data_IF_635129407672
#
_entry.id   IF_635129407672
#
_cell.length_a   1.000
_cell.length_b   1.000
_cell.length_c   1.000
_cell.angle_alpha   90.00
_cell.angle_beta   90.00
_cell.angle_gamma   90.00
#
_symmetry.space_group_name_H-M   'P 1'
#
loop_
_entity.id
_entity.type
_entity.pdbx_description
1 polymer ?
#
# COMPACT_ATOMS: atom_id res chain seq x y z
N UNK A 1 59.47 -2.00 62.36
CA UNK A 1 59.10 -0.91 63.39
C UNK A 1 57.80 -0.57 63.41
N UNK A 2 56.65 -0.38 64.79
CA UNK A 2 55.98 0.77 65.20
C UNK A 2 55.20 1.85 64.84
N UNK A 3 54.41 2.28 64.33
CA UNK A 3 53.20 3.62 64.41
C UNK A 3 52.50 3.56 63.71
N UNK A 4 51.14 3.74 64.12
CA UNK A 4 49.79 3.91 63.46
C UNK A 4 49.85 5.56 63.80
N UNK A 5 49.98 6.41 62.83
CA UNK A 5 48.69 7.96 63.33
C UNK A 5 47.53 7.81 62.35
N UNK A 6 46.21 8.08 62.64
CA UNK A 6 45.25 8.32 62.28
C UNK A 6 44.59 9.96 62.15
N UNK A 7 43.71 10.08 60.96
CA UNK A 7 42.33 10.82 60.75
C UNK A 7 43.08 12.71 60.50
N UNK A 8 41.90 13.15 59.67
CA UNK A 8 41.41 14.36 59.66
C UNK A 8 40.41 14.23 58.36
N UNK A 9 39.35 14.15 57.99
CA UNK A 9 38.69 14.78 57.03
C UNK A 9 37.79 15.88 57.49
N UNK A 10 37.79 17.21 57.23
CA UNK A 10 36.81 18.17 57.37
C UNK A 10 37.26 19.38 56.03
N UNK A 11 36.35 19.19 54.89
CA UNK A 11 35.59 20.44 54.74
C UNK A 11 35.61 21.85 54.81
N UNK A 12 36.45 22.75 54.13
CA UNK A 12 36.21 24.27 53.75
C UNK A 12 36.06 24.76 52.39
N UNK A 13 34.73 24.92 51.76
CA UNK A 13 34.52 26.02 51.24
C UNK A 13 35.29 26.97 50.63
N UNK A 14 35.23 26.64 48.75
CA UNK A 14 35.56 27.85 47.97
C UNK A 14 34.15 28.16 47.18
N UNK A 15 33.45 28.90 47.35
CA UNK A 15 32.00 29.31 46.21
C UNK A 15 32.32 30.13 45.38
N UNK A 16 32.39 30.38 43.97
CA UNK A 16 31.98 31.41 43.17
C UNK A 16 33.29 32.02 42.58
N UNK A 17 33.68 31.97 41.32
CA UNK A 17 33.08 33.05 40.08
C UNK A 17 33.66 32.39 38.96
N UNK A 18 32.73 31.37 38.15
CA UNK A 18 32.84 31.28 36.30
C UNK A 18 31.43 31.25 36.19
N UNK A 19 30.73 32.37 36.25
CA UNK A 19 29.19 32.49 35.70
C UNK A 19 29.60 32.70 33.98
N UNK A 20 29.03 32.08 32.92
CA UNK A 20 29.41 32.76 31.53
C UNK A 20 30.78 32.85 30.44
N UNK A 21 30.68 31.53 30.19
CA UNK A 21 30.75 31.45 28.70
C UNK A 21 30.86 30.31 28.26
N UNK A 22 29.54 29.68 27.79
CA UNK A 22 29.44 28.45 26.98
C UNK A 22 27.64 28.61 26.65
N UNK A 23 27.79 29.40 25.34
CA UNK A 23 26.50 29.40 24.86
C UNK A 23 27.25 29.71 23.37
N UNK A 24 26.55 29.25 22.48
CA UNK A 24 27.04 28.62 20.99
C UNK A 24 28.07 27.68 20.13
N UNK A 25 27.52 26.52 20.72
CA UNK A 25 27.51 25.16 19.58
C UNK A 25 26.63 24.37 19.69
N UNK A 26 25.57 24.34 20.20
CA UNK A 26 24.91 23.37 20.44
C UNK A 26 23.28 23.76 19.65
N UNK A 27 23.00 24.54 18.47
CA UNK A 27 22.15 24.71 18.19
C UNK A 27 21.91 24.92 16.20
N UNK A 28 22.26 23.37 15.78
CA UNK A 28 21.96 23.56 14.14
C UNK A 28 21.50 22.22 13.50
N UNK A 29 20.90 21.44 14.30
CA UNK A 29 19.79 20.24 14.38
C UNK A 29 18.68 20.38 14.80
N UNK A 30 17.63 21.60 14.86
CA UNK A 30 16.20 22.05 15.06
C UNK A 30 15.40 23.33 14.55
N UNK A 31 16.19 23.50 13.12
CA UNK A 31 15.85 24.39 12.90
C UNK A 31 16.02 23.92 10.45
N UNK A 32 15.31 22.83 10.46
CA UNK A 32 14.86 22.91 8.69
C UNK A 32 13.21 22.33 8.91
N UNK A 33 12.38 23.09 9.83
CA UNK A 33 11.33 23.10 9.57
C UNK A 33 10.76 23.89 8.85
N UNK A 34 10.08 23.82 7.73
CA UNK A 34 9.69 24.78 6.93
C UNK A 34 10.67 25.10 5.59
N UNK A 35 11.02 24.25 5.12
CA UNK A 35 11.19 25.17 3.57
C UNK A 35 9.70 25.47 3.18
N UNK A 36 10.02 26.44 2.66
CA UNK A 36 8.31 27.22 2.10
C UNK A 36 7.66 26.27 1.12
N UNK A 37 5.86 25.58 1.66
CA UNK A 37 5.94 24.65 0.71
C UNK A 37 5.31 25.74 -0.65
N UNK A 38 5.78 25.52 -1.16
CA UNK A 38 5.35 26.55 -2.38
C UNK A 38 4.12 26.24 -3.13
N UNK A 39 3.97 24.73 -2.65
CA UNK A 39 2.98 23.88 -3.54
C UNK A 39 2.02 23.55 -2.64
N UNK A 40 1.52 24.35 -1.52
CA UNK A 40 0.38 23.93 -0.66
C UNK A 40 -0.87 24.94 -0.54
N UNK A 41 -1.56 24.14 -1.12
CA UNK A 41 -2.83 24.65 -1.23
C UNK A 41 -3.79 23.71 -2.18
N UNK A 42 -4.97 24.41 -2.19
CA UNK A 42 -5.92 24.64 -3.42
C UNK A 42 -6.19 25.20 -4.01
N UNK A 43 -5.96 24.44 -5.35
CA UNK A 43 -6.03 24.97 -6.74
C UNK A 43 -6.85 24.64 -7.67
N UNK A 44 -7.88 25.72 -8.51
CA UNK A 44 -8.64 25.39 -9.79
C UNK A 44 -8.13 24.94 -10.81
N UNK A 45 -7.86 23.94 -11.16
CA UNK A 45 -7.69 23.46 -12.89
C UNK A 45 -9.20 23.22 -13.86
N UNK A 46 -8.82 24.76 -14.60
CA UNK A 46 -9.77 24.61 -15.38
C UNK A 46 -9.22 23.91 -17.03
N UNK A 47 -10.27 22.78 -17.73
CA UNK A 47 -10.09 22.97 -18.87
C UNK A 47 -10.58 23.36 -19.90
N UNK A 48 -10.40 24.22 -21.01
CA UNK A 48 -10.79 24.75 -22.48
C UNK A 48 -11.75 23.59 -23.13
N UNK A 49 -12.98 23.86 -23.56
CA UNK A 49 -13.05 22.65 -24.59
C UNK A 49 -14.32 23.36 -25.08
N UNK A 50 -14.79 23.39 -26.24
CA UNK A 50 -15.82 23.53 -27.25
C UNK A 50 -16.81 23.71 -26.54
N UNK A 51 -17.16 23.03 -25.78
CA UNK A 51 -19.23 23.31 -25.32
C UNK A 51 -18.83 23.42 -23.99
N UNK A 52 -17.98 22.99 -22.97
CA UNK A 52 -18.48 23.47 -21.43
C UNK A 52 -16.70 23.36 -21.04
N UNK A 53 -16.45 24.75 -19.93
CA UNK A 53 -15.39 24.18 -19.08
C UNK A 53 -15.44 22.73 -18.27
N UNK A 54 -13.93 21.81 -18.32
CA UNK A 54 -14.35 20.84 -17.14
C UNK A 54 -13.49 21.56 -16.01
N UNK A 55 -14.03 21.57 -14.91
CA UNK A 55 -13.47 22.03 -14.06
C UNK A 55 -12.71 20.71 -12.65
N UNK A 56 -11.65 20.82 -12.59
CA UNK A 56 -10.80 19.97 -11.19
C UNK A 56 -11.00 20.86 -10.18
N UNK A 57 -10.78 20.55 -8.58
CA UNK A 57 -10.15 21.11 -7.38
C UNK A 57 -9.17 19.92 -7.34
N UNK A 58 -8.21 20.82 -7.09
CA UNK A 58 -6.36 19.89 -6.79
C UNK A 58 -6.16 20.41 -5.79
N UNK A 59 -6.06 19.47 -5.05
CA UNK A 59 -5.16 20.03 -3.74
C UNK A 59 -3.38 19.48 -3.69
N UNK A 60 -2.40 20.46 -3.38
CA UNK A 60 -1.40 19.90 -3.68
C UNK A 60 -0.27 19.64 -2.05
N UNK A 61 0.47 19.31 -2.00
CA UNK A 61 1.73 19.44 -0.54
C UNK A 61 2.80 18.57 -0.84
N UNK A 62 4.07 19.63 -0.11
CA UNK A 62 5.05 18.99 -0.24
C UNK A 62 5.13 17.96 0.88
N UNK A 63 5.55 16.35 0.84
CA UNK A 63 6.11 15.58 1.98
C UNK A 63 7.51 16.03 2.65
N UNK A 64 7.92 15.40 3.63
CA UNK A 64 9.08 15.85 3.84
C UNK A 64 10.51 15.38 3.65
N UNK A 65 9.95 14.27 2.60
CA UNK A 65 11.24 13.57 1.22
C UNK A 65 11.34 14.85 0.59
N UNK A 66 10.51 16.10 0.49
CA UNK A 66 10.69 17.02 -0.84
C UNK A 66 9.46 16.59 -1.76
N UNK A 67 9.17 15.37 -1.83
CA UNK A 67 8.31 15.38 -3.55
C UNK A 67 7.20 15.85 -2.67
N UNK A 68 6.11 16.49 -4.10
CA UNK A 68 5.23 17.21 -3.96
C UNK A 68 4.03 16.43 -5.06
N UNK A 69 3.01 16.07 -4.09
CA UNK A 69 1.63 14.88 -4.41
C UNK A 69 0.34 15.62 -3.79
N UNK A 70 -0.63 15.16 -4.23
CA UNK A 70 -2.02 15.60 -3.84
C UNK A 70 -3.27 14.56 -4.47
N UNK A 71 -4.04 15.61 -4.69
CA UNK A 71 -5.32 14.80 -5.16
C UNK A 71 -6.09 15.68 -5.69
N UNK A 72 -6.99 14.91 -7.20
CA UNK A 72 -7.21 15.67 -8.22
C UNK A 72 -9.00 15.00 -8.35
N UNK A 73 -9.68 16.28 -8.29
CA UNK A 73 -11.21 15.67 -8.39
C UNK A 73 -11.80 16.32 -9.34
N UNK A 74 -13.12 15.74 -9.75
CA UNK A 74 -13.94 16.71 -11.21
C UNK A 74 -15.17 15.84 -10.96
N UNK A 75 -16.52 16.60 -10.25
CA UNK A 75 -17.48 16.59 -10.61
C UNK A 75 -18.51 15.79 -11.92
N UNK A 76 -17.27 16.04 -13.25
CA UNK A 76 -16.99 15.89 -14.34
C UNK A 76 -16.91 13.71 -14.46
N UNK A 77 -18.35 13.32 -14.70
CA UNK A 77 -17.69 11.80 -14.99
C UNK A 77 -17.63 11.42 -13.06
N UNK A 78 -17.38 12.20 -12.21
CA UNK A 78 -17.15 11.18 -10.97
C UNK A 78 -15.33 10.90 -10.73
N UNK A 79 -14.62 11.91 -11.17
CA UNK A 79 -13.18 12.16 -11.74
C UNK A 79 -12.58 12.12 -10.45
N UNK A 80 -11.54 11.01 -10.29
CA UNK A 80 -11.12 11.09 -9.14
C UNK A 80 -9.56 10.36 -8.80
N UNK A 81 -8.49 11.14 -8.39
CA UNK A 81 -6.99 10.63 -9.08
C UNK A 81 -5.93 11.40 -8.11
N UNK A 82 -4.90 10.30 -7.16
CA UNK A 82 -3.84 10.94 -7.13
C UNK A 82 -3.16 11.65 -8.18
N UNK A 83 -2.22 12.61 -7.54
CA UNK A 83 -1.78 13.82 -8.83
C UNK A 83 -0.01 14.07 -8.05
N UNK A 84 0.84 13.70 -8.86
CA UNK A 84 2.18 14.16 -8.43
C UNK A 84 2.73 14.55 -9.24
N UNK A 85 4.19 15.65 -8.65
CA UNK A 85 5.29 16.34 -9.40
C UNK A 85 6.04 15.94 -10.10
N UNK A 86 6.32 15.19 -11.19
CA UNK A 86 7.60 14.83 -11.81
C UNK A 86 8.45 15.84 -11.69
N UNK A 87 8.57 16.91 -12.72
CA UNK A 87 9.76 17.47 -12.32
C UNK A 87 9.11 19.23 -12.49
N UNK A 88 10.11 19.37 -11.93
CA UNK A 88 10.14 21.84 -12.59
C UNK A 88 11.25 21.51 -13.11
N UNK A 89 11.46 22.46 -14.68
CA UNK A 89 12.13 22.92 -15.34
C UNK A 89 12.03 24.57 -15.76
N UNK A 90 12.54 25.23 -15.61
CA UNK A 90 12.19 26.80 -15.44
C UNK A 90 10.69 27.36 -15.02
N UNK A 91 10.29 27.92 -15.60
CA UNK A 91 8.39 28.37 -14.95
C UNK A 91 7.85 27.15 -15.60
N UNK A 92 8.10 26.01 -15.85
CA UNK A 92 7.65 24.60 -16.22
C UNK A 92 7.35 23.67 -15.16
N UNK A 93 6.42 23.03 -14.71
CA UNK A 93 6.01 22.13 -14.11
C UNK A 93 5.14 21.03 -14.86
N UNK A 94 5.91 19.42 -14.05
CA UNK A 94 5.23 18.57 -14.68
C UNK A 94 4.60 17.59 -13.78
N UNK A 95 3.18 16.56 -14.13
CA UNK A 95 2.63 16.26 -13.35
C UNK A 95 2.26 14.82 -13.67
N UNK A 96 2.05 13.90 -13.48
CA UNK A 96 1.53 12.81 -13.49
C UNK A 96 -0.18 12.42 -12.30
N UNK A 97 -1.31 12.31 -13.11
CA UNK A 97 -2.31 11.72 -12.47
C UNK A 97 -2.57 10.20 -12.87
N UNK A 98 -3.17 8.98 -12.75
CA UNK A 98 -3.28 7.70 -13.00
C UNK A 98 -3.31 7.40 -14.27
N UNK A 99 -3.72 7.90 -15.81
CA UNK A 99 -3.19 7.45 -16.92
C UNK A 99 -3.42 9.23 -17.50
N UNK A 100 -3.34 10.15 -16.49
CA UNK A 100 -3.58 11.77 -17.60
C UNK A 100 -1.75 12.59 -17.33
N UNK A 101 -1.64 13.27 -17.75
CA UNK A 101 -0.68 14.26 -17.86
C UNK A 101 -0.52 15.64 -17.72
N UNK A 102 -0.21 16.68 -16.90
CA UNK A 102 -0.41 17.95 -16.84
C UNK A 102 1.06 18.43 -16.87
N UNK A 103 0.38 19.75 -17.97
CA UNK A 103 1.91 20.61 -18.16
C UNK A 103 1.66 21.65 -17.71
N UNK A 104 2.26 22.29 -17.26
CA UNK A 104 1.92 23.97 -16.85
C UNK A 104 2.92 24.73 -16.86
N UNK A 105 3.29 25.93 -17.62
CA UNK A 105 4.33 27.04 -17.70
C UNK A 105 3.41 28.35 -16.77
N UNK A 106 4.38 28.41 -15.34
CA UNK A 106 3.89 29.82 -14.55
C UNK A 106 3.89 31.13 -15.46
N UNK A 107 2.61 31.96 -15.64
CA UNK A 107 2.72 33.45 -16.22
C UNK A 107 1.98 34.21 -15.27
N UNK A 108 3.00 34.97 -14.59
CA UNK A 108 2.42 35.55 -13.41
C UNK A 108 2.30 34.46 -11.95
N UNK A 109 0.66 34.78 -11.59
CA UNK A 109 0.16 33.79 -10.57
C UNK A 109 -0.87 32.50 -11.39
N UNK A 110 -0.39 32.62 -12.46
CA UNK A 110 -1.38 31.73 -13.44
C UNK A 110 -0.60 30.53 -14.11
N UNK A 111 -1.23 29.52 -13.98
CA UNK A 111 -0.06 28.66 -14.14
C UNK A 111 -0.94 28.25 -15.86
N UNK A 112 -0.49 27.84 -17.01
CA UNK A 112 -1.18 27.54 -18.58
C UNK A 112 -0.47 26.64 -18.93
N UNK A 113 -0.96 25.57 -19.72
CA UNK A 113 -0.53 24.88 -20.49
C UNK A 113 -1.26 23.48 -20.90
N UNK A 114 -1.34 22.15 -20.66
CA UNK A 114 -2.02 21.23 -21.62
C UNK A 114 -2.44 20.23 -20.32
N UNK A 115 -3.79 19.38 -19.89
CA UNK A 115 -3.65 18.76 -19.36
C UNK A 115 -4.46 17.39 -20.39
N UNK A 116 -3.88 16.08 -20.23
CA UNK A 116 -4.65 15.08 -20.86
C UNK A 116 -5.83 14.47 -20.27
N UNK A 117 -6.79 14.05 -20.52
CA UNK A 117 -8.51 13.52 -19.75
C UNK A 117 -8.88 12.76 -21.04
N UNK A 118 -9.66 11.66 -20.46
CA UNK A 118 -10.23 11.02 -21.54
C UNK A 118 -9.88 10.84 -22.98
N UNK A 119 -8.22 10.46 -23.06
CA UNK A 119 -7.86 10.38 -24.23
C UNK A 119 -7.60 11.28 -25.14
N UNK A 120 -7.87 12.56 -24.74
CA UNK A 120 -7.39 13.90 -25.36
C UNK A 120 -6.61 14.66 -24.61
N UNK A 121 -6.36 15.51 -25.50
CA UNK A 121 -5.34 16.87 -24.80
C UNK A 121 -6.52 18.06 -24.75
N UNK A 122 -6.27 18.95 -23.78
CA UNK A 122 -6.81 20.03 -23.32
C UNK A 122 -6.13 21.28 -23.26
N UNK A 123 -6.13 22.72 -23.58
CA UNK A 123 -5.70 23.51 -22.61
C UNK A 123 -6.21 23.84 -21.25
N UNK A 124 -5.29 24.23 -20.72
CA UNK A 124 -5.41 23.97 -19.27
C UNK A 124 -4.50 25.15 -18.28
N UNK A 125 -5.83 25.75 -17.13
CA UNK A 125 -5.20 27.04 -16.74
C UNK A 125 -5.33 26.43 -15.50
N UNK A 126 -4.38 27.02 -14.44
CA UNK A 126 -4.58 26.52 -12.73
C UNK A 126 -4.12 28.20 -11.82
N UNK A 127 -4.95 27.94 -11.07
CA UNK A 127 -5.35 28.88 -9.80
C UNK A 127 -5.09 28.45 -8.79
N UNK A 128 -4.29 29.17 -7.61
CA UNK A 128 -4.37 28.82 -6.59
C UNK A 128 -5.80 29.80 -5.72
N UNK A 129 -6.42 28.99 -4.98
CA UNK A 129 -7.86 29.25 -4.55
C UNK A 129 -7.73 29.30 -3.27
N UNK A 130 -6.98 28.72 -2.61
CA UNK A 130 -6.44 28.38 -1.12
C UNK A 130 -5.20 28.07 -0.75
N UNK A 131 -4.71 28.31 0.31
CA UNK A 131 -3.25 27.85 0.92
C UNK A 131 -3.55 27.00 1.93
N UNK A 132 -4.67 26.42 1.80
CA UNK A 132 -5.18 25.18 2.89
C UNK A 132 -5.67 24.00 1.87
N UNK A 133 -5.09 22.55 2.73
CA UNK A 133 -6.00 21.71 2.23
C UNK A 133 -6.43 20.25 2.99
N UNK A 134 -7.35 19.50 2.82
CA UNK A 134 -7.79 18.79 3.69
C UNK A 134 -6.61 17.82 4.62
N UNK A 135 -7.04 18.07 6.17
CA UNK A 135 -6.66 17.70 7.18
C UNK A 135 -6.13 16.11 6.75
N UNK A 136 -6.13 15.36 6.11
CA UNK A 136 -5.76 14.26 5.82
C UNK A 136 -4.88 14.00 4.82
N UNK A 137 -4.47 14.70 4.09
CA UNK A 137 -3.48 15.47 2.96
C UNK A 137 -2.53 16.15 3.61
N UNK A 138 -2.53 16.57 4.77
CA UNK A 138 -1.91 17.59 5.50
C UNK A 138 -0.64 16.58 6.51
N UNK A 139 -1.87 15.56 7.18
CA UNK A 139 -1.08 14.20 7.89
C UNK A 139 -0.75 13.16 7.12
N UNK A 140 -0.47 13.57 5.89
CA UNK A 140 0.10 12.57 5.22
C UNK A 140 1.97 12.88 4.96
N UNK A 141 1.96 14.13 4.93
CA UNK A 141 3.77 14.65 4.46
C UNK A 141 4.60 13.80 5.39
N UNK A 142 4.71 12.72 6.26
CA UNK A 142 5.97 12.25 6.96
C UNK A 142 5.33 10.54 6.87
N UNK A 143 4.31 10.16 6.34
CA UNK A 143 3.58 8.98 5.70
C UNK A 143 4.72 8.75 4.48
N UNK A 144 5.94 8.00 4.57
CA UNK A 144 6.64 7.60 3.52
C UNK A 144 6.30 6.16 2.70
N UNK A 145 5.98 6.15 1.82
CA UNK A 145 6.46 4.63 1.16
C UNK A 145 7.77 3.27 1.76
N UNK A 146 7.75 2.61 1.32
CA UNK A 146 9.32 1.77 1.64
C UNK A 146 10.25 2.48 0.50
N UNK A 147 10.99 2.39 1.06
CA UNK A 147 12.40 2.78 0.27
C UNK A 147 13.43 1.63 -0.41
N UNK A 148 13.40 1.06 -1.62
CA UNK A 148 13.85 0.38 -2.02
C UNK A 148 15.15 0.64 -3.00
N UNK A 149 16.52 -0.15 -2.96
CA UNK A 149 17.37 0.02 -3.52
C UNK A 149 17.46 0.46 -5.11
N UNK A 150 16.25 0.59 -5.78
CA UNK A 150 16.23 0.24 -6.92
C UNK A 150 14.83 1.28 -7.15
N UNK A 151 14.55 1.97 -8.24
CA UNK A 151 13.13 2.41 -8.73
C UNK A 151 12.10 1.77 -9.32
N UNK A 152 11.21 1.46 -8.27
CA UNK A 152 10.19 0.83 -8.67
C UNK A 152 8.97 1.82 -9.54
N UNK A 153 8.89 1.38 -10.62
CA UNK A 153 7.45 2.38 -10.82
C UNK A 153 6.24 2.13 -10.26
N UNK A 154 6.12 1.14 -9.79
CA UNK A 154 5.07 0.39 -9.26
C UNK A 154 5.52 -0.54 -8.44
N UNK A 155 4.62 -0.95 -6.88
CA UNK A 155 5.28 -1.68 -6.09
C UNK A 155 3.44 -2.71 -5.64
N UNK A 156 3.57 -3.59 -5.09
CA UNK A 156 2.46 -3.66 -4.36
C UNK A 156 2.47 -5.36 -4.31
N UNK A 157 1.69 -5.48 -3.28
CA UNK A 157 1.13 -7.04 -2.37
C UNK A 157 2.49 -7.36 -1.67
N UNK A 158 2.92 -6.41 -1.04
CA UNK A 158 3.86 -6.73 -0.03
C UNK A 158 3.29 -8.54 0.90
N UNK A 159 4.15 -9.57 1.02
CA UNK A 159 3.80 -10.59 1.71
C UNK A 159 5.40 -10.81 2.42
N UNK A 160 5.24 -10.17 3.61
CA UNK A 160 5.81 -9.87 4.83
C UNK A 160 6.50 -11.92 5.19
N UNK A 161 7.68 -11.94 4.97
CA UNK A 161 8.34 -13.09 5.77
C UNK A 161 8.94 -13.31 7.70
N UNK A 162 9.23 -11.74 7.55
CA UNK A 162 9.44 -11.39 8.53
C UNK A 162 9.03 -9.96 9.04
N UNK A 163 9.36 -9.07 9.70
CA UNK A 163 9.08 -7.52 10.06
C UNK A 163 10.15 -6.92 9.26
N UNK A 164 11.17 -7.30 9.36
CA UNK A 164 12.03 -6.72 7.93
C UNK A 164 12.40 -7.76 6.90
N UNK A 165 11.91 -8.61 6.09
CA UNK A 165 11.59 -9.37 5.08
C UNK A 165 10.35 -9.84 4.37
N UNK A 166 9.89 -9.12 2.82
CA UNK A 166 8.95 -8.82 2.12
C UNK A 166 9.09 -9.64 1.05
N UNK A 167 8.16 -10.53 0.55
CA UNK A 167 8.12 -10.60 -1.07
C UNK A 167 7.04 -9.56 -1.43
N UNK A 168 7.15 -9.18 -3.02
CA UNK A 168 6.40 -8.38 -3.19
C UNK A 168 6.52 -8.50 -5.01
N UNK A 169 5.56 -7.64 -5.54
CA UNK A 169 5.65 -7.35 -6.89
C UNK A 169 5.36 -5.95 -7.52
N UNK A 170 6.32 -6.49 -8.81
CA UNK A 170 6.62 -5.00 -9.35
C UNK A 170 6.52 -5.81 -10.85
N UNK A 171 5.71 -4.89 -11.97
CA UNK A 171 6.13 -5.08 -13.59
C UNK A 171 5.64 -6.77 -13.77
N UNK A 172 4.49 -7.38 -12.86
CA UNK A 172 4.50 -8.56 -13.08
C UNK A 172 5.49 -9.42 -12.89
N UNK A 173 6.89 -8.92 -11.88
CA UNK A 173 7.66 -9.63 -11.30
C UNK A 173 7.84 -10.08 -9.86
N UNK A 174 8.24 -11.44 -9.58
CA UNK A 174 8.45 -11.45 -8.11
C UNK A 174 9.75 -10.44 -7.43
N UNK A 175 9.88 -10.30 -6.61
CA UNK A 175 11.56 -9.28 -5.61
C UNK A 175 11.01 -10.02 -4.29
N UNK A 176 11.83 -10.37 -3.55
CA UNK A 176 12.65 -10.55 -2.16
C UNK A 176 13.23 -9.41 -1.97
N UNK A 177 12.86 -8.33 -0.61
CA UNK A 177 13.55 -7.08 -0.11
C UNK A 177 13.70 -7.43 1.58
N UNK A 178 14.69 -7.01 1.77
CA UNK A 178 16.01 -7.34 3.11
C UNK A 178 15.52 -5.58 3.32
N UNK A 179 15.04 -5.31 4.54
CA UNK A 179 14.93 -4.09 5.31
C UNK A 179 16.88 -3.83 5.90
N UNK A 180 17.65 -3.38 5.63
CA UNK A 180 19.11 -3.11 6.39
C UNK A 180 18.70 -2.03 7.53
N UNK A 181 18.10 -1.13 7.32
CA UNK A 181 17.86 -0.01 8.54
C UNK A 181 17.41 1.14 8.02
N UNK A 182 18.27 1.06 6.59
CA UNK A 182 18.30 2.26 5.55
C UNK A 182 17.03 2.00 4.25
N UNK A 183 17.64 0.94 3.87
CA UNK A 183 16.95 0.94 2.44
C UNK A 183 16.23 -0.88 2.17
N UNK A 184 15.58 -0.87 1.76
CA UNK A 184 15.35 -2.07 1.52
C UNK A 184 16.03 -2.92 0.17
N UNK A 185 17.26 -3.70 0.82
CA UNK A 185 17.85 -4.41 -0.35
C UNK A 185 17.04 -5.40 -1.26
N UNK A 186 16.03 -5.67 -2.36
CA UNK A 186 16.02 -6.30 -3.32
C UNK A 186 16.54 -7.37 -4.33
N UNK A 187 16.29 -8.40 -4.61
CA UNK A 187 16.68 -9.24 -5.07
C UNK A 187 15.34 -10.07 -6.27
N UNK A 188 15.57 -10.09 -7.41
CA UNK A 188 14.77 -10.64 -8.21
C UNK A 188 14.57 -12.19 -7.66
N UNK A 189 13.41 -12.66 -7.60
CA UNK A 189 12.94 -14.36 -7.69
C UNK A 189 13.28 -14.70 -9.56
N UNK A 190 13.61 -15.56 -8.97
CA UNK A 190 14.51 -16.30 -10.36
C UNK A 190 13.07 -17.73 -10.68
N UNK A 191 12.56 -17.26 -11.42
CA UNK A 191 11.59 -18.55 -12.28
C UNK A 191 11.65 -18.11 -13.94
N UNK A 192 10.90 -19.29 -14.60
CA UNK A 192 10.66 -18.90 -16.03
C UNK A 192 9.73 -17.73 -16.59
N UNK A 193 10.41 -16.73 -16.31
CA UNK A 193 9.76 -15.79 -17.19
C UNK A 193 9.82 -15.88 -18.57
N UNK A 194 9.51 -17.07 -19.43
CA UNK A 194 9.59 -17.12 -20.85
C UNK A 194 8.07 -17.59 -20.72
N UNK A 195 7.75 -18.02 -19.73
CA UNK A 195 6.22 -19.04 -19.83
C UNK A 195 4.85 -18.37 -18.53
N UNK A 196 5.77 -17.70 -17.76
CA UNK A 196 4.97 -17.41 -16.44
C UNK A 196 5.09 -15.44 -16.16
N UNK A 197 4.27 -14.93 -15.55
CA UNK A 197 3.31 -13.81 -15.10
C UNK A 197 2.32 -14.07 -14.28
N UNK A 198 3.19 -13.00 -12.84
CA UNK A 198 2.34 -13.34 -11.69
C UNK A 198 1.86 -11.76 -11.48
N UNK A 199 0.83 -11.69 -10.92
CA UNK A 199 0.27 -9.94 -10.42
C UNK A 199 0.28 -9.92 -9.06
N UNK A 200 -0.14 -11.34 -8.10
CA UNK A 200 -0.08 -11.02 -6.59
C UNK A 200 -0.11 -12.27 -6.18
N UNK A 201 0.67 -12.43 -4.61
CA UNK A 201 1.22 -12.97 -4.29
C UNK A 201 0.60 -13.60 -2.87
N UNK A 202 0.81 -14.84 -2.08
CA UNK A 202 0.61 -15.25 -0.58
C UNK A 202 2.21 -16.24 -0.30
N UNK A 203 2.39 -16.65 0.91
CA UNK A 203 3.33 -17.49 1.04
C UNK A 203 3.01 -18.17 2.33
N UNK A 204 3.62 -19.68 2.42
CA UNK A 204 3.13 -20.44 3.27
C UNK A 204 3.63 -20.15 4.45
N UNK A 205 2.99 -20.44 5.52
CA UNK A 205 3.31 -20.31 7.13
C UNK A 205 4.92 -20.80 7.22
N UNK A 206 5.51 -21.99 6.72
CA UNK A 206 6.76 -22.99 6.42
C UNK A 206 8.02 -22.28 5.56
N UNK A 207 7.01 -20.66 4.91
CA UNK A 207 7.69 -20.43 3.75
C UNK A 207 8.77 -21.29 2.62
N UNK A 208 8.10 -22.51 3.00
CA UNK A 208 8.36 -23.26 1.43
C UNK A 208 7.91 -23.41 0.20
N UNK A 209 7.02 -22.51 -0.01
CA UNK A 209 6.18 -22.07 -1.21
C UNK A 209 5.23 -20.77 -1.24
N UNK A 210 5.56 -20.32 -2.11
CA UNK A 210 4.57 -19.16 -2.63
C UNK A 210 3.48 -19.31 -3.14
N UNK A 211 2.08 -18.67 -2.86
CA UNK A 211 1.11 -19.51 -3.55
C UNK A 211 0.32 -17.57 -4.31
N UNK A 212 0.78 -17.95 -5.86
CA UNK A 212 0.59 -16.42 -6.37
C UNK A 212 -0.16 -16.69 -7.71
N UNK A 213 -1.31 -15.26 -8.07
CA UNK A 213 -2.23 -15.34 -9.09
C UNK A 213 -1.42 -14.93 -10.36
N UNK A 214 -1.51 -15.62 -11.61
CA UNK A 214 -0.16 -15.10 -12.65
C UNK A 214 -1.20 -15.77 -13.82
N UNK A 215 -0.53 -16.30 -14.92
CA UNK A 215 -1.02 -16.62 -16.19
C UNK A 215 0.54 -17.10 -16.66
N UNK A 216 -0.04 -18.20 -17.36
CA UNK A 216 1.63 -18.59 -18.57
C UNK A 216 1.18 -17.62 -19.83
N UNK A 217 1.80 -17.88 -20.62
CA UNK A 217 2.49 -16.74 -21.32
C UNK A 217 2.18 -17.29 -23.14
N UNK A 218 2.32 -18.70 -22.91
CA UNK A 218 1.64 -19.24 -24.04
C UNK A 218 0.56 -20.23 -23.93
N UNK A 219 -0.66 -19.92 -24.60
CA UNK A 219 -2.13 -20.63 -24.29
C UNK A 219 -1.91 -21.75 -24.29
N UNK A 220 -3.31 -21.59 -23.11
CA UNK A 220 -3.89 -22.75 -22.53
C UNK A 220 -5.44 -22.67 -22.27
N UNK A 221 -6.10 -21.90 -22.53
CA UNK A 221 -7.61 -22.04 -22.12
C UNK A 221 -7.78 -20.34 -22.45
N UNK A 222 -8.70 -19.76 -22.88
CA UNK A 222 -9.76 -18.55 -22.53
C UNK A 222 -9.63 -18.00 -21.14
N UNK A 223 -9.08 -17.55 -20.50
CA UNK A 223 -9.54 -16.74 -19.10
C UNK A 223 -9.79 -15.58 -19.38
N UNK A 224 -10.99 -15.06 -18.83
CA UNK A 224 -11.45 -13.73 -18.96
C UNK A 224 -11.27 -13.01 -18.31
N UNK A 225 -9.54 -12.37 -18.17
CA UNK A 225 -9.18 -11.37 -17.63
C UNK A 225 -8.55 -11.35 -16.38
N UNK A 226 -8.58 -12.29 -15.60
CA UNK A 226 -8.00 -13.10 -14.38
C UNK A 226 -6.13 -13.37 -14.12
N UNK A 227 -6.06 -14.64 -14.91
CA UNK A 227 -5.64 -15.35 -14.26
C UNK A 227 -5.72 -16.17 -12.97
N UNK A 228 -4.87 -17.54 -13.18
CA UNK A 228 -5.37 -18.58 -12.13
C UNK A 228 -4.23 -18.63 -10.81
N UNK A 229 -4.74 -19.39 -10.16
CA UNK A 229 -3.61 -19.90 -9.18
C UNK A 229 -2.76 -20.70 -9.27
N UNK A 230 -1.41 -20.54 -8.77
CA UNK A 230 -0.40 -21.19 -8.84
C UNK A 230 0.50 -21.42 -7.60
N UNK A 231 0.73 -22.90 -7.13
CA UNK A 231 1.79 -23.08 -6.31
C UNK A 231 3.63 -22.96 -7.01
N UNK A 232 4.38 -21.71 -6.23
CA UNK A 232 5.59 -21.54 -6.52
C UNK A 232 6.68 -22.22 -5.44
N UNK A 233 7.14 -23.67 -6.15
CA UNK A 233 7.92 -24.17 -4.92
C UNK A 233 9.29 -23.88 -4.40
N UNK A 234 9.76 -23.29 -3.36
CA UNK A 234 10.84 -22.34 -3.71
C UNK A 234 12.09 -23.07 -3.11
N UNK A 235 13.16 -23.33 -4.33
CA UNK A 235 14.44 -24.35 -3.77
C UNK A 235 15.70 -23.24 -2.75
N UNK A 236 15.15 -21.69 -3.10
CA UNK A 236 15.84 -20.93 -2.24
C UNK A 236 14.39 -19.78 -2.28
N UNK A 237 14.51 -18.87 -1.31
CA UNK A 237 13.74 -18.04 -0.83
C UNK A 237 13.77 -17.07 -2.08
N UNK A 238 14.85 -16.81 -3.55
CA UNK A 238 15.44 -16.53 -4.39
C UNK A 238 14.86 -17.13 -5.65
N UNK A 239 14.75 -18.09 -5.76
CA UNK A 239 14.64 -19.46 -6.60
C UNK A 239 13.90 -20.36 -6.62
N UNK A 240 12.32 -20.25 -7.68
CA UNK A 240 11.47 -21.08 -7.77
C UNK A 240 11.79 -22.50 -8.89
N UNK A 241 11.59 -23.83 -7.99
CA UNK A 241 12.08 -24.84 -8.78
C UNK A 241 10.76 -25.16 -9.65
N UNK A 242 9.70 -25.18 -8.90
CA UNK A 242 8.51 -26.02 -9.62
C UNK A 242 7.69 -25.08 -9.73
N UNK A 243 6.39 -24.67 -10.92
CA UNK A 243 5.88 -24.34 -10.48
C UNK A 243 4.21 -24.87 -11.18
N UNK A 244 3.23 -25.11 -10.14
CA UNK A 244 2.03 -25.85 -9.99
C UNK A 244 0.65 -25.58 -10.15
N UNK A 245 -0.29 -25.56 -10.97
CA UNK A 245 -1.32 -25.23 -10.70
C UNK A 245 -2.31 -25.61 -9.98
N UNK A 246 -3.06 -24.52 -9.46
CA UNK A 246 -4.13 -25.19 -8.44
C UNK A 246 -4.98 -26.03 -9.34
N UNK A 247 -6.35 -26.82 -8.38
CA UNK A 247 -6.93 -27.91 -9.32
C UNK A 247 -8.17 -26.55 -9.88
N UNK A 248 -8.64 -26.93 -11.41
CA UNK A 248 -10.21 -26.42 -11.45
C UNK A 248 -11.24 -26.31 -10.63
N UNK A 249 -11.49 -27.37 -9.56
CA UNK A 249 -12.02 -26.39 -8.20
C UNK A 249 -11.54 -25.77 -7.35
N UNK A 250 -10.91 -25.00 -7.96
CA UNK A 250 -9.98 -23.69 -7.31
C UNK A 250 -10.47 -22.43 -8.05
N UNK A 251 -10.03 -22.84 -9.76
CA UNK A 251 -9.36 -21.87 -10.71
C UNK A 251 -10.92 -22.13 -11.44
N UNK A 252 -11.29 -20.77 -11.79
CA UNK A 252 -12.33 -20.28 -12.47
C UNK A 252 -12.33 -19.58 -13.87
N UNK A 253 -13.09 -19.79 -14.70
CA UNK A 253 -12.89 -18.67 -15.78
C UNK A 253 -12.80 -17.31 -15.67
N UNK A 254 -12.76 -16.53 -14.40
CA UNK A 254 -13.07 -15.34 -14.30
C UNK A 254 -11.53 -14.36 -13.73
N UNK A 255 -11.98 -13.82 -12.87
CA UNK A 255 -10.84 -12.90 -12.25
C UNK A 255 -10.93 -13.32 -10.83
N UNK A 256 -9.93 -14.41 -10.79
CA UNK A 256 -9.48 -15.02 -9.58
C UNK A 256 -8.11 -14.71 -9.35
N UNK A 257 -8.29 -14.09 -8.37
CA UNK A 257 -6.96 -12.69 -7.40
C UNK A 257 -6.67 -12.90 -6.03
N UNK A 258 -5.46 -12.40 -5.90
CA UNK A 258 -5.15 -11.83 -4.30
C UNK A 258 -5.32 -13.16 -3.51
N UNK A 259 -4.37 -14.38 -3.59
CA UNK A 259 -4.39 -15.38 -2.97
C UNK A 259 -3.85 -15.33 -1.53
N UNK A 260 -4.49 -16.11 -0.42
CA UNK A 260 -3.09 -16.16 1.01
C UNK A 260 -3.52 -17.37 1.83
N UNK A 261 -2.68 -18.11 2.14
CA UNK A 261 -2.21 -19.40 2.97
C UNK A 261 -2.22 -19.02 4.66
N UNK A 262 -3.48 -20.28 5.11
CA UNK A 262 -3.11 -19.76 6.25
C UNK A 262 -2.02 -20.72 6.69
N UNK A 263 -2.11 -21.07 8.37
CA UNK A 263 -0.64 -21.67 8.88
C UNK A 263 -1.26 -22.82 8.99
N UNK A 264 -2.60 -23.32 8.39
CA UNK A 264 -3.36 -24.79 8.65
C UNK A 264 -3.03 -25.28 6.85
N UNK A 265 -2.88 -24.45 6.23
CA UNK A 265 -2.14 -25.01 4.59
C UNK A 265 -3.83 -24.05 3.77
N UNK A 266 -4.86 -23.94 4.30
CA UNK A 266 -6.07 -23.32 3.72
C UNK A 266 -5.54 -22.32 3.16
N UNK A 267 -6.48 -22.27 1.88
CA UNK A 267 -5.86 -21.40 1.15
C UNK A 267 -7.52 -20.05 0.99
N UNK A 268 -6.96 -18.93 0.97
CA UNK A 268 -7.96 -17.84 0.84
C UNK A 268 -8.07 -16.88 -0.41
N UNK A 269 -9.19 -16.98 -1.11
CA UNK A 269 -9.03 -16.43 -2.51
C UNK A 269 -9.96 -15.37 -2.97
N UNK A 270 -10.18 -15.17 -3.51
CA UNK A 270 -10.77 -13.78 -4.23
C UNK A 270 -11.31 -14.11 -5.80
N UNK A 271 -13.11 -14.75 -6.15
CA UNK A 271 -13.24 -15.13 -7.41
C UNK A 271 -14.71 -14.09 -7.61
N UNK A 272 -14.52 -13.80 -9.17
CA UNK A 272 -15.29 -13.14 -9.91
C UNK A 272 -16.25 -14.22 -10.19
N UNK A 273 -15.82 -15.26 -10.91
CA UNK A 273 -16.38 -16.54 -11.05
C UNK A 273 -17.58 -16.93 -10.24
N UNK A 274 -18.12 -18.11 -10.66
CA UNK A 274 -18.71 -18.92 -10.14
C UNK A 274 -18.62 -20.58 -9.49
N UNK A 275 -18.28 -20.48 -8.68
CA UNK A 275 -17.84 -21.73 -8.38
C UNK A 275 -18.77 -23.27 -8.63
N UNK A 276 -19.29 -24.29 -8.37
CA UNK A 276 -20.10 -25.11 -8.87
C UNK A 276 -20.72 -25.35 -6.96
N UNK A 277 -22.01 -25.18 -6.88
CA UNK A 277 -22.62 -25.75 -5.64
C UNK A 277 -22.71 -24.53 -4.66
N UNK A 278 -22.05 -22.97 -5.07
CA UNK A 278 -22.05 -22.44 -4.27
C UNK A 278 -22.13 -21.12 -4.65
N UNK A 279 -23.24 -20.70 -3.89
CA UNK A 279 -24.19 -19.23 -4.60
C UNK A 279 -23.07 -17.89 -4.51
N UNK A 280 -23.21 -17.06 -5.53
CA UNK A 280 -22.42 -15.94 -5.25
C UNK A 280 -23.25 -14.89 -4.68
N UNK A 281 -22.44 -14.17 -4.00
CA UNK A 281 -23.03 -12.79 -3.43
C UNK A 281 -23.06 -11.61 -4.24
N UNK A 282 -22.03 -11.40 -4.50
CA UNK A 282 -21.76 -10.08 -5.23
C UNK A 282 -20.94 -10.35 -6.50
N UNK A 283 -19.97 -9.28 -6.72
CA UNK A 283 -19.30 -8.79 -7.67
C UNK A 283 -17.55 -9.23 -7.65
N UNK A 284 -16.88 -9.86 -6.70
CA UNK A 284 -15.93 -10.85 -6.25
C UNK A 284 -16.23 -11.01 -4.60
N UNK A 285 -16.35 -12.39 -4.50
CA UNK A 285 -16.36 -12.87 -3.48
C UNK A 285 -14.96 -13.56 -2.84
N UNK A 286 -15.12 -13.60 -1.29
CA UNK A 286 -14.07 -14.42 -0.93
C UNK A 286 -14.23 -15.90 -0.52
N UNK A 287 -13.80 -16.79 -0.53
CA UNK A 287 -13.84 -18.14 -0.71
C UNK A 287 -12.43 -18.61 0.29
N UNK A 288 -12.93 -19.92 0.94
CA UNK A 288 -11.24 -20.80 1.18
C UNK A 288 -11.73 -22.02 0.76
N UNK A 289 -10.29 -22.17 0.53
CA UNK A 289 -10.09 -23.85 0.34
C UNK A 289 -9.54 -25.04 1.16
N UNK A 290 -10.15 -25.52 1.86
CA UNK A 290 -9.82 -25.96 2.87
C UNK A 290 -9.17 -27.38 2.41
N UNK A 291 -7.75 -27.72 3.13
CA UNK A 291 -7.00 -28.66 2.95
C UNK A 291 -7.22 -29.68 3.57
N UNK A 292 -7.58 -31.18 3.00
CA UNK A 292 -8.01 -32.27 3.26
C UNK A 292 -6.83 -33.66 3.71
N UNK A 293 -7.29 -34.27 4.42
CA UNK A 293 -5.88 -35.45 4.54
C UNK A 293 -5.42 -35.96 3.67
N UNK A 294 -6.26 -36.08 2.23
CA UNK A 294 -5.54 -36.55 1.77
C UNK A 294 -4.77 -35.41 0.28
N UNK A 295 -4.56 -34.04 0.70
CA UNK A 295 -3.96 -33.27 0.04
C UNK A 295 -4.41 -32.94 -1.09
N UNK A 296 -6.00 -32.67 -0.84
CA UNK A 296 -7.21 -32.14 -1.79
C UNK A 296 -7.31 -31.06 -1.10
N UNK A 297 -8.02 -29.85 -2.03
CA UNK A 297 -8.62 -29.01 -0.75
C UNK A 297 -10.33 -29.28 -1.66
N UNK A 298 -11.26 -28.69 -0.58
CA UNK A 298 -12.73 -28.53 -0.89
C UNK A 298 -12.87 -27.34 -1.25
N UNK A 299 -13.40 -26.38 -1.89
CA UNK A 299 -13.84 -25.17 -1.71
C UNK A 299 -15.08 -24.58 -0.56
N UNK A 300 -15.29 -24.08 -0.16
CA UNK A 300 -16.84 -23.42 0.47
C UNK A 300 -16.64 -21.58 0.24
N UNK A 301 -18.20 -21.28 0.56
CA UNK A 301 -17.99 -19.63 0.96
C UNK A 301 -17.52 -19.61 2.21
N UNK A 302 -16.33 -18.22 2.04
CA UNK A 302 -15.67 -18.29 3.41
C UNK A 302 -16.56 -17.55 4.54
N UNK A 303 -18.02 -16.83 4.35
CA UNK A 303 -18.89 -16.02 5.53
C UNK A 303 -19.44 -15.40 4.66
N UNK A 304 -21.16 -15.50 4.92
CA UNK A 304 -21.82 -14.32 4.28
C UNK A 304 -22.06 -12.80 4.97
N UNK A 305 -21.13 -12.62 6.19
CA UNK A 305 -21.47 -11.17 6.59
C UNK A 305 -19.63 -10.32 5.81
N UNK A 306 -18.94 -11.52 5.35
CA UNK A 306 -18.30 -10.85 4.36
C UNK A 306 -18.35 -10.50 3.42
N UNK A 307 -18.88 -11.46 2.49
CA UNK A 307 -18.95 -11.38 0.91
C UNK A 307 -20.70 -10.55 0.90
N UNK A 308 -20.98 -9.70 0.51
CA UNK A 308 -21.83 -8.63 -0.10
C UNK A 308 -22.08 -8.45 -1.48
N UNK A 309 -23.43 -7.50 -2.07
CA UNK A 309 -23.55 -7.53 -3.18
C UNK A 309 -22.12 -6.43 -3.70
N UNK A 310 -21.21 -5.95 -3.04
CA UNK A 310 -19.99 -5.44 -3.49
C UNK A 310 -19.01 -5.91 -3.75
N UNK A 311 -17.59 -5.56 -4.07
CA UNK A 311 -16.58 -6.85 -4.26
C UNK A 311 -15.37 -6.77 -3.71
N UNK A 312 -15.56 -7.68 -2.18
CA UNK A 312 -14.30 -7.76 -1.55
C UNK A 312 -13.09 -9.24 -1.88
N UNK A 313 -12.09 -8.09 -1.77
CA UNK A 313 -10.92 -8.79 -2.29
C UNK A 313 -9.96 -9.20 -1.58
N UNK A 314 -8.23 -9.65 -1.34
CA UNK A 314 -6.97 -9.40 -1.15
C UNK A 314 -7.41 -10.17 0.61
N UNK A 315 -8.19 -10.92 0.61
CA UNK A 315 -7.77 -11.24 2.15
C UNK A 315 -6.79 -11.44 2.66
N UNK A 316 -6.54 -11.16 3.95
CA UNK A 316 -5.54 -11.94 4.96
C UNK A 316 -5.95 -12.17 6.08
N UNK A 317 -5.58 -13.56 6.50
CA UNK A 317 -5.83 -14.06 8.22
C UNK A 317 -4.58 -14.34 8.88
N UNK A 318 -4.80 -13.36 9.81
CA UNK A 318 -3.88 -13.48 11.25
C UNK A 318 -3.48 -14.74 11.30
N UNK A 319 -1.87 -14.67 11.43
CA UNK A 319 -1.39 -16.39 11.62
C UNK A 319 -2.18 -17.29 12.52
N UNK A 320 -2.80 -16.46 13.61
CA UNK A 320 -3.66 -17.13 14.99
C UNK A 320 -4.71 -17.25 14.78
N UNK A 321 -5.33 -16.95 13.40
CA UNK A 321 -7.02 -17.18 12.79
C UNK A 321 -7.90 -16.00 13.69
N UNK A 322 -7.48 -14.99 14.28
CA UNK A 322 -8.39 -14.59 15.68
C UNK A 322 -9.19 -13.21 14.42
N UNK A 323 -8.70 -13.17 13.50
CA UNK A 323 -9.19 -11.67 13.01
C UNK A 323 -8.71 -12.23 10.99
N UNK A 324 -9.77 -11.15 10.08
CA UNK A 324 -9.12 -11.14 8.81
C UNK A 324 -8.71 -9.76 8.56
N UNK A 325 -8.54 -9.09 7.27
CA UNK A 325 -7.86 -7.82 7.03
C UNK A 325 -8.78 -8.39 5.38
N UNK A 326 -9.06 -7.39 4.85
CA UNK A 326 -9.66 -7.52 3.54
C UNK A 326 -9.89 -6.09 3.05
N UNK A 327 -10.11 -5.83 1.44
CA UNK A 327 -10.32 -4.40 1.06
C UNK A 327 -12.06 -4.85 0.16
N UNK A 328 -12.89 -3.68 0.57
CA UNK A 328 -14.13 -3.55 -0.28
C UNK A 328 -13.58 -2.69 -1.20
N UNK A 329 -14.32 -2.77 -2.38
CA UNK A 329 -14.84 -2.12 -3.46
C UNK A 329 -16.20 -1.80 -3.73
N UNK A 330 -16.49 -0.47 -3.77
CA UNK A 330 -18.01 -0.20 -3.97
C UNK A 330 -18.25 0.43 -5.29
N UNK A 331 -17.76 -0.07 -5.86
CA UNK A 331 -17.80 0.50 -7.56
C UNK A 331 -19.71 0.95 -8.35
N UNK A 332 -20.46 0.56 -6.86
CA UNK A 332 -22.23 1.07 -7.32
C UNK A 332 -21.52 2.53 -6.55
N UNK A 333 -21.53 2.80 -5.84
CA UNK A 333 -21.37 4.22 -4.97
C UNK A 333 -19.92 4.93 -5.63
N UNK A 334 -19.30 4.75 -6.50
CA UNK A 334 -18.05 5.05 -6.71
C UNK A 334 -17.11 5.95 -5.53
N UNK A 335 -17.14 5.05 -4.48
CA UNK A 335 -15.94 4.68 -3.34
C UNK A 335 -14.64 4.29 -3.71
N UNK A 336 -13.66 4.75 -3.50
CA UNK A 336 -12.06 3.64 -3.70
C UNK A 336 -12.23 2.73 -2.70
N UNK A 337 -11.23 2.14 -2.60
CA UNK A 337 -10.73 0.69 -1.56
C UNK A 337 -10.82 1.05 -0.27
N UNK A 338 -11.16 0.87 0.47
CA UNK A 338 -10.94 0.86 1.58
C UNK A 338 -10.64 -1.04 2.60
N UNK A 339 -9.34 -0.84 3.55
CA UNK A 339 -9.26 -1.81 4.15
C UNK A 339 -10.65 -1.89 5.55
N UNK A 340 -11.04 -3.12 5.27
CA UNK A 340 -11.66 -3.93 6.69
C UNK A 340 -11.35 -4.36 7.09
N UNK A 341 -11.52 -4.96 8.92
CA UNK A 341 -10.92 -6.15 9.56
C UNK A 341 -12.50 -6.74 9.94
N UNK A 342 -12.43 -7.90 10.45
CA UNK A 342 -13.29 -8.26 11.35
C UNK A 342 -12.63 -9.62 11.90
N UNK A 343 -13.31 -9.95 12.87
CA UNK A 343 -13.10 -10.58 14.34
C UNK A 343 -13.54 -11.72 14.00
N UNK A 344 -13.39 -13.02 14.57
CA UNK A 344 -13.69 -14.54 14.60
C UNK A 344 -13.90 -14.53 15.70
N UNK A 345 -15.76 -14.81 16.02
CA UNK A 345 -16.55 -14.99 16.55
C UNK A 345 -16.71 -16.68 16.99
N UNK A 346 -17.24 -16.88 18.01
CA UNK A 346 -17.93 -18.39 18.14
C UNK A 346 -18.32 -18.95 17.12
N UNK A 347 -19.12 -18.14 16.18
CA UNK A 347 -20.04 -18.89 14.84
C UNK A 347 -19.83 -17.58 13.95
N UNK A 348 -19.05 -18.26 13.35
CA UNK A 348 -18.45 -17.48 11.91
C UNK A 348 -17.81 -15.81 12.24
N UNK A 349 -18.14 -14.83 11.32
CA UNK A 349 -16.98 -13.68 11.82
C UNK A 349 -17.95 -12.44 12.07
N UNK A 350 -17.44 -11.36 12.74
CA UNK A 350 -17.82 -10.53 13.12
C UNK A 350 -18.34 -9.04 11.76
N UNK A 351 -19.33 -8.43 11.78
CA UNK A 351 -19.52 -7.02 10.84
C UNK A 351 -17.94 -6.70 10.78
N UNK A 352 -17.71 -6.30 9.64
CA UNK A 352 -16.75 -5.49 9.05
C UNK A 352 -16.66 -4.41 9.30
N UNK A 353 -15.40 -4.09 10.76
CA UNK A 353 -14.87 -2.70 10.28
C UNK A 353 -14.13 -1.88 9.82
N UNK A 354 -14.45 -0.78 9.41
CA UNK A 354 -13.29 -0.05 8.79
C UNK A 354 -11.90 0.23 8.91
N UNK A 355 -11.11 0.06 9.20
CA UNK A 355 -9.43 0.22 9.06
C UNK A 355 -9.51 2.02 9.27
N UNK A 356 -9.22 2.73 10.07
CA UNK A 356 -8.57 4.55 10.63
C UNK A 356 -7.29 4.52 9.87
N UNK A 357 -7.23 5.95 9.60
CA UNK A 357 -6.38 6.60 9.36
C UNK A 357 -5.35 6.25 10.31
N UNK A 358 -3.99 6.03 9.73
CA UNK A 358 -3.46 6.52 8.79
C UNK A 358 -3.21 5.97 7.23
N UNK A 359 -4.22 4.35 7.56
CA UNK A 359 -3.85 3.75 6.60
C UNK A 359 -5.15 3.66 5.42
N UNK A 360 -6.49 3.58 5.91
CA UNK A 360 -7.36 4.32 5.14
C UNK A 360 -7.46 5.63 5.29
N UNK A 361 -7.48 6.35 4.12
CA UNK A 361 -7.47 7.89 3.69
C UNK A 361 -8.32 8.27 3.44
N UNK A 362 -9.78 9.53 3.18
CA UNK A 362 -10.50 9.98 2.44
C UNK A 362 -10.32 10.10 1.09
N UNK A 363 -9.59 10.56 0.71
CA UNK A 363 -9.28 10.91 -0.67
C UNK A 363 -8.30 10.08 -1.29
N UNK A 364 -8.06 8.65 -1.15
CA UNK A 364 -7.10 7.41 -2.11
C UNK A 364 -7.74 6.32 -1.86
N UNK A 365 -7.58 5.43 -2.64
CA UNK A 365 -7.53 3.91 -2.31
C UNK A 365 -6.69 2.97 -1.43
N UNK A 366 -7.45 2.29 -0.25
CA UNK A 366 -6.08 1.34 -0.27
C UNK A 366 -6.57 -0.07 0.26
N UNK A 367 -5.64 -1.11 0.08
CA UNK A 367 -5.80 -2.35 -0.53
C UNK A 367 -4.43 -3.33 -0.01
N UNK A 368 -5.19 -4.25 -0.31
CA UNK A 368 -3.85 -5.50 -0.02
C UNK A 368 -2.95 -5.61 1.68
N UNK A 369 -3.97 -5.10 2.30
CA UNK A 369 -3.36 -5.61 3.81
C UNK A 369 -3.07 -6.67 4.42
N UNK A 370 -1.20 -7.06 4.80
CA UNK A 370 -0.80 -7.61 5.16
C UNK A 370 -0.32 -7.59 6.77
N UNK A 371 -0.19 -8.48 7.80
CA UNK A 371 0.98 -8.54 8.65
C UNK A 371 1.64 -9.39 8.93
N UNK A 372 2.92 -9.08 9.12
CA UNK A 372 3.99 -9.71 9.66
C UNK A 372 3.77 -10.94 10.15
N UNK A 373 4.20 -12.36 10.21
CA UNK A 373 4.47 -13.39 11.30
C UNK A 373 4.76 -12.96 12.63
N UNK A 374 5.50 -11.81 13.15
CA UNK A 374 6.16 -11.17 14.65
C UNK A 374 5.04 -10.35 14.97
N UNK A 375 3.69 -9.98 14.28
CA UNK A 375 2.90 -9.10 14.60
C UNK A 375 3.07 -7.22 14.45
N UNK A 376 4.38 -7.03 14.40
CA UNK A 376 5.05 -5.73 14.28
C UNK A 376 4.39 -4.58 13.30
N UNK A 377 4.41 -4.77 12.28
CA UNK A 377 4.24 -4.65 11.16
C UNK A 377 3.33 -4.62 10.51
N UNK A 378 2.18 -3.59 9.93
CA UNK A 378 0.99 -3.73 8.83
C UNK A 378 1.27 -3.18 7.92
N UNK A 379 1.26 -3.75 6.60
CA UNK A 379 1.93 -3.27 5.47
C UNK A 379 0.54 -3.60 4.66
N UNK A 380 0.44 -2.26 3.58
CA UNK A 380 -1.07 -2.42 2.84
C UNK A 380 0.11 -1.22 1.53
N UNK A 381 -1.10 -1.47 0.45
CA UNK A 381 -0.43 -0.74 -0.84
C UNK A 381 -1.68 1.01 -0.97
N UNK A 382 -1.18 2.20 -1.40
CA UNK A 382 -1.91 3.14 -1.72
C UNK A 382 -1.47 3.82 -2.65
N UNK A 383 -2.14 4.91 -3.55
CA UNK A 383 -1.26 5.41 -4.33
C UNK A 383 -1.48 6.78 -4.26
N UNK A 384 -1.49 7.09 -2.80
CA UNK A 384 -1.61 9.27 -2.36
C UNK A 384 -0.56 9.85 -3.02
N UNK A 385 0.52 9.32 -3.26
CA UNK A 385 2.04 9.43 -3.54
C UNK A 385 2.14 9.65 -5.40
N UNK A 386 1.09 9.75 -6.13
CA UNK A 386 0.74 9.51 -7.76
C UNK A 386 1.12 8.24 -8.11
N UNK A 387 1.59 7.00 -7.69
CA UNK A 387 1.89 5.60 -7.87
C UNK A 387 1.32 4.45 -6.93
N UNK A 388 1.30 3.52 -7.14
CA UNK A 388 0.75 2.65 -6.37
C UNK A 388 1.93 2.13 -5.88
N UNK A 389 2.28 2.16 -4.33
CA UNK A 389 3.57 1.94 -3.78
C UNK A 389 2.93 1.16 -2.20
N UNK A 390 4.02 0.59 -1.49
CA UNK A 390 3.73 -0.27 -0.21
C UNK A 390 4.07 0.81 0.57
N UNK A 391 3.16 0.89 1.82
CA UNK A 391 4.11 1.40 3.02
C UNK A 391 3.21 0.40 3.88
N UNK A 392 4.12 0.98 5.21
CA UNK A 392 3.71 0.28 6.68
C UNK A 392 3.52 0.67 7.87
N UNK A 393 2.75 0.13 8.70
CA UNK A 393 2.97 1.16 9.76
C UNK A 393 2.89 -0.15 11.13
N UNK A 394 3.28 0.61 12.47
CA UNK A 394 3.22 -0.48 13.31
C UNK A 394 1.94 -1.04 13.93
N UNK A 395 1.43 -2.13 14.38
CA UNK A 395 0.36 -2.87 14.41
C UNK A 395 -0.77 -2.24 15.71
N UNK A 396 0.64 -1.94 16.46
CA UNK A 396 -0.02 -1.32 17.49
C UNK A 396 -0.32 0.61 17.91
N UNK A 397 -0.20 1.07 16.51
CA UNK A 397 -0.16 2.44 16.22
C UNK A 397 -1.64 1.94 15.84
N UNK A 398 -2.45 1.23 15.12
CA UNK A 398 -3.43 1.10 13.80
C UNK A 398 -4.46 0.52 15.55
N UNK A 399 -5.74 1.33 15.74
CA UNK A 399 -6.52 1.18 16.73
C UNK A 399 -7.01 -0.02 16.57
N UNK A 400 -7.41 -0.70 15.32
CA UNK A 400 -8.53 -1.76 15.53
C UNK A 400 -7.60 -2.81 15.31
N UNK A 401 -6.44 -2.77 15.59
CA UNK A 401 -5.53 -3.98 15.57
C UNK A 401 -5.12 -4.44 17.19
N UNK A 402 -4.65 -3.21 17.86
CA UNK A 402 -4.77 -3.36 19.40
C UNK A 402 -4.90 -4.47 20.56
N UNK A 403 -5.97 -5.35 20.23
CA UNK A 403 -6.89 -6.10 20.48
C UNK A 403 -5.82 -7.17 20.12
N UNK A 404 -5.13 -7.45 19.09
CA UNK A 404 -4.51 -8.80 18.87
C UNK A 404 -2.84 -8.75 18.94
N UNK A 405 -2.25 -7.29 18.91
CA UNK A 405 -0.77 -7.32 18.94
C UNK A 405 -0.50 -6.80 20.67
#
# INVERSE_FOLDING_TARGET
MIHKKEIKVQFATLIFLSLLTLIKCSTKAEKSKDKHDNWKGTYQLQLATDSTAINFELELITGTDEQVYGYLRSDFKSYDSPIALDSVVDDSAFFHAYTNKLRLKKEDSIWQGKFTFLRNEYDATMRQTDTMVRQSLADSRDFLPLQFDKDFQTNAWATPVSADQIYFVSKKRIYLANNDGELWKTQEVNYDRKHWEFYSIGIAADQSKLIAHGKPLVDSLPHQGGGDYYFLDLETPTKVGKITALPNSINTDSYDIFPWMTTQGDILLTTYGKLENIEKSGKGDIYIARLKDDGSYSVEEFDKNINTEEAEAGVFMGYDNRFIIFHKNNRKKDLPDRLFISRKLQDGWSEPEMIGPPVNRDFIWTYGGRIDPQGKYFYFNSGFRGQTEIYRVKTSAVKELREFY
#
